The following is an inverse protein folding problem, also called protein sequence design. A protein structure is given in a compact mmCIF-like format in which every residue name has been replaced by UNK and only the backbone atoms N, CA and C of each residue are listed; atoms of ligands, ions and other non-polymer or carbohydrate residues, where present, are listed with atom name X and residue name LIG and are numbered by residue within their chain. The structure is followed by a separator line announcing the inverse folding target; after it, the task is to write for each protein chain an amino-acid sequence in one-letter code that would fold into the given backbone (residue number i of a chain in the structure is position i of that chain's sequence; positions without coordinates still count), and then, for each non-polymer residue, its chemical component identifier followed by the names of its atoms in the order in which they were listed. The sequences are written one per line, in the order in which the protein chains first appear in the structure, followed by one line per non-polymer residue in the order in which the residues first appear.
data_IF_398214173234
#
_entry.id   IF_398214173234
#
_cell.length_a   1.000
_cell.length_b   1.000
_cell.length_c   1.000
_cell.angle_alpha   90.00
_cell.angle_beta   90.00
_cell.angle_gamma   90.00
#
_symmetry.space_group_name_H-M   'P 1'
#
loop_
_entity.id
_entity.type
_entity.pdbx_description
1 polymer ?
#
# COMPACT_ATOMS: atom_id res chain seq x y z
N UNK A 1 -3.56 21.61 3.54
CA UNK A 1 -3.05 21.60 2.06
C UNK A 1 -3.72 23.29 1.08
N UNK A 2 -4.49 23.32 1.17
CA UNK A 2 -5.00 24.72 -0.10
C UNK A 2 -3.88 25.51 -0.16
N UNK A 3 -3.36 26.25 1.39
CA UNK A 3 -2.51 27.06 1.32
C UNK A 3 -1.43 27.16 0.76
N UNK A 4 -0.61 25.88 1.23
CA UNK A 4 0.53 25.46 0.60
C UNK A 4 0.71 25.26 -0.46
N UNK A 5 -0.16 24.60 -1.37
CA UNK A 5 -0.88 24.48 -2.85
C UNK A 5 -0.34 25.99 -3.02
N UNK A 6 -1.40 26.55 -2.88
CA UNK A 6 -1.40 28.19 -3.00
C UNK A 6 0.47 28.86 -3.30
N UNK A 7 1.04 28.66 -1.97
CA UNK A 7 1.96 28.94 -1.84
C UNK A 7 3.24 28.53 -2.95
N UNK A 8 2.84 27.20 -3.04
CA UNK A 8 4.25 27.02 -3.49
C UNK A 8 3.92 27.10 -5.81
N UNK A 9 2.63 28.01 -5.84
CA UNK A 9 2.13 28.04 -7.64
C UNK A 9 2.91 29.28 -7.51
N UNK A 10 2.96 30.42 -6.14
CA UNK A 10 3.16 31.29 -6.08
C UNK A 10 4.97 31.40 -6.35
N UNK A 11 5.67 30.81 -5.15
CA UNK A 11 7.07 30.71 -5.59
C UNK A 11 7.76 29.92 -6.41
N UNK A 12 7.46 28.75 -6.72
CA UNK A 12 7.94 27.83 -8.45
C UNK A 12 8.05 28.43 -9.10
N UNK A 13 6.90 29.65 -9.48
CA UNK A 13 7.20 29.94 -11.08
C UNK A 13 8.23 30.81 -10.67
N UNK A 14 7.97 31.86 -9.27
CA UNK A 14 9.38 32.67 -8.97
C UNK A 14 10.84 32.38 -9.38
N UNK A 15 11.21 31.38 -9.02
CA UNK A 15 12.26 30.57 -9.44
C UNK A 15 12.47 30.15 -10.41
N UNK A 16 11.83 30.47 -11.50
CA UNK A 16 11.83 30.59 -13.12
C UNK A 16 11.56 29.10 -13.05
N UNK A 17 10.42 28.38 -12.77
CA UNK A 17 9.96 26.58 -13.10
C UNK A 17 8.57 27.09 -13.97
N UNK A 18 8.49 26.18 -14.72
CA UNK A 18 7.01 25.70 -15.50
C UNK A 18 6.22 24.90 -14.55
N UNK A 19 5.40 25.46 -13.58
CA UNK A 19 4.34 24.55 -13.53
C UNK A 19 3.31 24.06 -14.08
N UNK A 20 2.99 22.75 -13.55
CA UNK A 20 1.61 22.20 -14.54
C UNK A 20 0.91 21.62 -13.04
N UNK A 21 -0.24 22.61 -13.10
CA UNK A 21 -1.36 22.54 -11.35
C UNK A 21 -2.36 22.15 -11.86
N UNK A 22 -2.68 20.90 -10.92
CA UNK A 22 -4.03 20.15 -11.10
C UNK A 22 -4.53 21.13 -9.92
N UNK A 23 -5.96 21.94 -9.91
CA UNK A 23 -6.28 23.01 -9.22
C UNK A 23 -7.22 22.04 -8.02
N UNK A 24 -7.82 20.93 -8.74
CA UNK A 24 -8.92 19.83 -7.95
C UNK A 24 -7.69 18.84 -6.70
N UNK A 25 -8.63 18.53 -5.91
CA UNK A 25 -8.59 17.62 -4.68
C UNK A 25 -8.82 16.16 -5.21
N UNK A 26 -7.25 15.43 -5.68
CA UNK A 26 -7.29 13.91 -5.97
C UNK A 26 -6.60 13.20 -5.12
N UNK A 27 -6.97 11.84 -5.41
CA UNK A 27 -6.33 10.90 -4.94
C UNK A 27 -4.49 10.70 -5.53
N UNK A 28 -3.84 10.35 -4.55
CA UNK A 28 -2.38 9.96 -4.43
C UNK A 28 -2.31 8.99 -5.81
N UNK A 29 -3.31 7.91 -6.30
CA UNK A 29 -3.02 7.56 -7.87
C UNK A 29 -3.33 8.43 -8.77
N UNK A 30 -4.20 9.22 -9.09
CA UNK A 30 -4.63 10.19 -9.80
C UNK A 30 -3.23 10.54 -9.92
N UNK A 31 -2.55 11.59 -8.49
CA UNK A 31 -1.32 12.07 -8.65
C UNK A 31 -0.18 11.42 -9.65
N UNK A 32 -0.36 9.95 -9.23
CA UNK A 32 1.37 9.22 -9.77
C UNK A 32 0.58 8.85 -11.06
N UNK A 33 -0.68 9.53 -11.58
CA UNK A 33 -1.21 9.09 -13.20
C UNK A 33 -0.68 10.26 -14.05
N UNK A 34 -1.02 11.36 -13.03
CA UNK A 34 -0.04 12.48 -13.68
C UNK A 34 0.67 12.57 -13.87
N UNK A 35 1.68 11.96 -13.03
CA UNK A 35 3.07 12.05 -13.05
C UNK A 35 3.77 11.24 -14.30
N UNK A 36 3.21 10.15 -14.46
CA UNK A 36 3.14 9.26 -15.89
C UNK A 36 3.06 9.92 -17.28
N UNK A 37 1.95 10.90 -17.17
CA UNK A 37 1.75 11.74 -18.22
C UNK A 37 2.70 13.01 -18.52
N UNK A 38 3.68 13.07 -16.87
CA UNK A 38 4.82 13.91 -17.41
C UNK A 38 5.84 13.68 -17.14
N UNK A 39 6.28 12.84 -17.23
CA UNK A 39 7.83 11.92 -16.85
C UNK A 39 9.15 12.50 -16.69
N UNK A 40 9.17 13.62 -17.18
CA UNK A 40 10.57 14.56 -17.10
C UNK A 40 9.72 15.61 -16.23
N UNK A 41 9.26 15.71 -16.03
CA UNK A 41 8.62 16.84 -14.47
C UNK A 41 8.99 15.95 -13.18
N UNK A 42 9.57 17.18 -12.28
CA UNK A 42 9.12 16.59 -10.73
C UNK A 42 7.84 17.17 -10.42
N UNK A 43 7.55 16.37 -9.19
CA UNK A 43 6.19 16.53 -9.14
C UNK A 43 6.31 16.88 -7.31
N UNK A 44 4.98 17.30 -6.97
CA UNK A 44 4.58 17.06 -5.27
C UNK A 44 3.09 17.14 -4.95
N UNK A 45 2.98 16.34 -4.04
CA UNK A 45 1.61 16.59 -3.52
C UNK A 45 1.30 17.04 -2.30
N UNK A 46 0.49 17.44 -1.77
CA UNK A 46 0.16 17.75 -0.73
C UNK A 46 -0.78 16.81 0.40
N UNK A 47 -0.46 15.72 1.04
CA UNK A 47 -1.15 14.85 1.94
C UNK A 47 -0.25 14.49 3.16
N UNK A 48 -1.25 14.31 3.93
CA UNK A 48 -1.00 13.52 5.02
C UNK A 48 -1.49 11.88 4.78
N UNK A 49 -1.83 11.71 4.44
CA UNK A 49 -2.10 10.32 4.44
C UNK A 49 -2.97 9.90 5.11
N UNK A 50 -3.60 8.74 6.06
CA UNK A 50 -4.49 8.83 6.56
C UNK A 50 -4.26 9.36 8.49
N UNK A 51 -3.19 10.31 8.31
CA UNK A 51 -2.87 11.12 9.61
C UNK A 51 -3.88 12.04 10.22
N UNK A 52 -4.09 11.96 11.18
CA UNK A 52 -5.22 13.24 12.06
C UNK A 52 -4.75 14.66 10.88
N UNK A 53 -6.24 15.18 10.86
CA UNK A 53 -6.18 16.56 9.96
C UNK A 53 -5.24 17.67 10.68
N UNK A 54 -4.56 17.47 11.87
CA UNK A 54 -3.59 18.42 11.83
C UNK A 54 -1.85 18.59 11.58
N UNK A 55 -1.42 17.05 10.79
CA UNK A 55 -0.81 16.84 10.14
C UNK A 55 -0.62 17.58 8.70
N UNK A 56 0.16 17.74 7.91
CA UNK A 56 0.30 17.94 6.76
C UNK A 56 1.64 17.22 5.90
N UNK A 57 1.51 16.19 5.02
CA UNK A 57 3.02 16.35 4.69
C UNK A 57 3.12 16.61 3.04
N UNK A 58 4.54 15.98 2.19
CA UNK A 58 4.17 16.06 0.84
C UNK A 58 4.79 14.82 0.36
N UNK A 59 4.60 14.42 -0.68
CA UNK A 59 4.52 13.11 -1.78
C UNK A 59 5.53 13.68 -2.72
N UNK A 60 7.06 13.43 -3.21
CA UNK A 60 7.49 13.67 -3.68
C UNK A 60 7.90 12.55 -4.82
N UNK A 61 8.05 13.25 -6.17
CA UNK A 61 8.55 12.21 -7.65
C UNK A 61 9.48 13.51 -8.02
N UNK A 62 10.98 12.45 -8.43
CA UNK A 62 11.55 12.53 -9.37
C UNK A 62 11.13 12.52 -11.10
N UNK A 63 11.79 13.49 -11.75
CA UNK A 63 11.66 12.46 -13.01
C UNK A 63 12.22 11.27 -13.99
N UNK A 64 10.96 10.26 -14.21
CA UNK A 64 11.13 9.40 -14.70
C UNK A 64 10.27 8.26 -13.78
N UNK A 65 9.17 8.97 -13.25
CA UNK A 65 8.33 7.94 -12.02
C UNK A 65 9.90 7.77 -10.56
N UNK A 66 10.70 8.58 -10.85
CA UNK A 66 11.63 8.12 -9.30
C UNK A 66 11.20 8.36 -7.88
N UNK A 67 10.73 7.64 -7.02
CA UNK A 67 10.40 8.15 -5.85
C UNK A 67 11.91 8.10 -5.13
N UNK A 68 11.10 9.58 -4.02
CA UNK A 68 11.98 9.85 -3.08
C UNK A 68 12.01 9.27 -2.14
N UNK A 69 12.76 8.32 -1.09
CA UNK A 69 12.91 8.08 0.13
C UNK A 69 13.78 8.85 1.07
N UNK A 70 14.01 9.00 1.71
CA UNK A 70 14.86 9.14 3.28
C UNK A 70 16.32 9.16 2.56
N UNK A 71 16.88 8.14 2.40
CA UNK A 71 18.06 7.90 2.00
C UNK A 71 18.12 7.15 0.54
N UNK A 72 17.19 7.75 -0.33
CA UNK A 72 17.45 6.71 -1.58
C UNK A 72 16.38 8.00 -2.61
N UNK A 73 16.97 7.71 -3.84
CA UNK A 73 16.16 8.52 -4.96
C UNK A 73 17.04 9.47 -5.53
N UNK A 74 16.92 10.43 -6.47
CA UNK A 74 17.37 11.38 -7.36
C UNK A 74 18.11 12.50 -6.30
N UNK A 75 19.28 12.18 -6.12
CA UNK A 75 19.83 13.39 -5.40
C UNK A 75 19.78 13.47 -4.36
N UNK A 76 19.82 11.68 -3.95
CA UNK A 76 20.32 11.85 -2.17
C UNK A 76 19.14 11.74 -1.53
N UNK A 77 18.09 11.48 -2.34
CA UNK A 77 16.52 11.30 -1.55
C UNK A 77 16.05 12.86 -0.94
N UNK A 78 15.31 12.51 0.30
CA UNK A 78 14.78 13.63 0.96
C UNK A 78 15.60 14.14 2.03
N UNK A 79 16.55 13.42 2.65
CA UNK A 79 17.69 13.37 3.25
C UNK A 79 18.37 14.95 2.69
N UNK A 80 18.78 14.55 1.75
CA UNK A 80 19.54 15.92 0.99
C UNK A 80 18.61 17.18 1.17
N UNK A 81 17.52 17.15 0.91
CA UNK A 81 16.27 18.24 0.99
C UNK A 81 16.69 18.73 2.58
N UNK A 82 16.00 17.84 3.35
CA UNK A 82 16.56 18.12 4.83
C UNK A 82 17.98 19.16 5.07
N UNK A 83 19.06 18.44 4.08
CA UNK A 83 20.41 18.97 4.66
C UNK A 83 20.12 20.56 4.49
N UNK A 84 19.60 20.48 2.57
CA UNK A 84 19.77 21.81 2.14
C UNK A 84 18.79 22.75 2.90
N UNK A 85 17.64 22.09 3.69
CA UNK A 85 16.70 23.08 4.76
C UNK A 85 17.75 23.91 5.58
N UNK A 86 18.39 22.75 6.70
CA UNK A 86 18.79 23.18 7.45
C UNK A 86 20.05 24.25 7.52
N UNK A 87 21.11 23.63 6.56
CA UNK A 87 22.39 24.63 6.32
C UNK A 87 21.65 25.61 5.78
N UNK A 88 20.49 26.43 5.45
CA UNK A 88 19.72 27.53 5.11
C UNK A 88 20.32 28.20 4.08
N UNK A 89 21.38 27.15 2.98
CA UNK A 89 21.57 27.62 2.11
C UNK A 89 20.74 27.48 0.74
N UNK A 90 19.83 29.00 1.20
CA UNK A 90 19.54 29.08 0.07
C UNK A 90 20.16 30.04 -0.93
N UNK A 91 20.92 29.14 -1.48
CA UNK A 91 22.35 30.10 -2.46
C UNK A 91 20.71 30.68 -3.70
N UNK A 92 21.49 32.18 -3.89
CA UNK A 92 20.49 32.44 -4.86
C UNK A 92 20.76 31.76 -6.24
N UNK A 93 19.95 31.31 -6.54
CA UNK A 93 19.54 30.10 -7.82
C UNK A 93 19.66 31.17 -8.34
N UNK A 94 19.87 31.21 -9.66
CA UNK A 94 19.82 32.36 -11.16
C UNK A 94 18.77 32.21 -11.49
N UNK A 95 17.83 33.01 -11.41
CA UNK A 95 16.91 33.25 -11.97
C UNK A 95 16.74 33.65 -13.34
N UNK A 96 16.65 32.94 -14.36
CA UNK A 96 16.31 33.45 -15.37
C UNK A 96 15.13 34.41 -16.30
N UNK A 97 14.08 34.52 -15.65
CA UNK A 97 12.95 34.87 -15.47
C UNK A 97 11.71 34.26 -14.49
N UNK A 98 10.51 34.47 -15.08
CA UNK A 98 9.52 33.78 -14.00
C UNK A 98 8.91 32.71 -14.90
N UNK A 99 8.64 31.54 -14.23
CA UNK A 99 8.18 30.71 -15.03
C UNK A 99 6.57 30.66 -15.39
N UNK A 100 5.96 29.79 -16.52
CA UNK A 100 4.48 29.64 -16.22
C UNK A 100 3.54 29.02 -15.30
N UNK A 101 2.29 29.16 -15.43
CA UNK A 101 1.47 27.73 -14.67
C UNK A 101 0.66 27.38 -15.82
N UNK A 102 0.29 26.25 -15.74
CA UNK A 102 -0.60 25.61 -16.95
C UNK A 102 -1.32 25.00 -16.01
N UNK A 103 -2.65 24.75 -16.42
CA UNK A 103 -3.93 23.58 -15.54
C UNK A 103 -3.73 22.64 -16.69
N UNK A 104 -3.86 21.67 -15.58
CA UNK A 104 -4.50 20.24 -16.52
C UNK A 104 -5.21 19.60 -15.73
N UNK A 105 -5.99 18.64 -15.90
CA UNK A 105 -6.95 17.39 -15.03
C UNK A 105 -6.56 16.41 -15.96
N UNK A 106 -6.42 15.16 -14.98
CA UNK A 106 -6.97 14.00 -15.40
C UNK A 106 -7.84 13.06 -14.84
N UNK A 107 -8.87 13.33 -14.25
CA UNK A 107 -9.70 12.33 -13.90
C UNK A 107 -10.40 11.78 -14.97
N UNK A 108 -10.58 12.13 -16.37
CA UNK A 108 -11.55 11.12 -17.29
C UNK A 108 -10.16 10.23 -17.63
N UNK A 109 -8.84 10.76 -18.41
CA UNK A 109 -7.92 9.63 -19.07
C UNK A 109 -7.33 8.74 -17.48
N UNK A 110 -7.51 8.87 -16.45
CA UNK A 110 -6.98 7.99 -15.52
C UNK A 110 -8.50 7.20 -15.49
N UNK A 111 -9.54 7.71 -15.23
CA UNK A 111 -10.78 6.46 -15.42
C UNK A 111 -10.64 5.52 -16.27
N UNK A 112 -10.64 6.34 -17.78
CA UNK A 112 -10.50 5.33 -19.06
C UNK A 112 -9.59 4.75 -19.15
N UNK A 113 -8.12 4.96 -18.46
CA UNK A 113 -7.13 4.02 -18.51
C UNK A 113 -7.52 2.99 -17.58
N UNK A 114 -7.74 3.39 -16.37
CA UNK A 114 -8.06 2.05 -14.90
C UNK A 114 -8.80 1.36 -15.55
N UNK A 115 -10.36 1.63 -16.34
CA UNK A 115 -11.38 0.58 -16.65
C UNK A 115 -10.64 -0.62 -17.47
N UNK A 116 -9.92 0.12 -19.02
CA UNK A 116 -9.22 -0.39 -20.17
C UNK A 116 -8.32 -1.09 -19.85
N UNK A 117 -7.33 -0.85 -18.75
CA UNK A 117 -6.21 -2.24 -17.98
C UNK A 117 -6.91 -3.01 -17.11
N UNK A 118 -7.99 -2.95 -16.61
CA UNK A 118 -8.70 -3.79 -15.96
C UNK A 118 -9.21 -4.95 -16.61
N UNK A 119 -9.81 -4.61 -17.98
CA UNK A 119 -10.74 -5.57 -18.87
C UNK A 119 -11.56 -5.46 -18.56
N UNK A 120 -12.37 -4.25 -17.87
CA UNK A 120 -13.87 -4.34 -17.98
C UNK A 120 -14.40 -3.16 -19.08
N UNK A 121 -15.62 -3.36 -19.37
CA UNK A 121 -16.25 -2.63 -20.34
C UNK A 121 -17.51 -2.43 -19.83
N UNK A 122 -18.43 -1.27 -20.71
CA UNK A 122 -19.26 -0.33 -20.52
C UNK A 122 -20.45 -1.72 -19.94
N UNK A 123 -21.20 -1.59 -18.70
CA UNK A 123 -22.19 -2.93 -18.27
C UNK A 123 -21.28 -4.45 -18.00
N UNK A 124 -19.96 -4.15 -17.84
CA UNK A 124 -19.81 -5.50 -17.14
C UNK A 124 -19.72 -5.94 -15.61
N UNK A 125 -20.31 -4.67 -15.10
CA UNK A 125 -20.62 -5.10 -13.65
C UNK A 125 -22.51 -4.50 -13.53
N UNK A 126 -22.99 -4.90 -14.31
CA UNK A 126 -24.63 -4.82 -14.53
C UNK A 126 -25.26 -5.92 -13.18
N UNK A 127 -25.81 -5.49 -12.41
CA UNK A 127 -26.93 -5.94 -11.63
C UNK A 127 -25.98 -6.49 -10.30
N UNK A 128 -24.31 -5.89 -10.54
CA UNK A 128 -23.59 -6.03 -9.34
C UNK A 128 -23.98 -4.30 -8.21
N UNK A 129 -24.24 -4.62 -6.90
CA UNK A 129 -24.68 -3.52 -6.02
C UNK A 129 -23.25 -3.82 -5.26
N UNK A 130 -22.54 -2.25 -4.78
CA UNK A 130 -21.44 -1.69 -4.43
C UNK A 130 -21.55 -0.85 -3.99
N UNK A 131 -20.83 -1.05 -2.25
CA UNK A 131 -20.79 -0.64 -0.94
C UNK A 131 -19.62 0.40 -1.07
N UNK A 132 -19.23 1.61 -0.94
CA UNK A 132 -18.30 2.18 -1.37
C UNK A 132 -17.94 3.07 0.09
N UNK A 133 -16.93 3.62 0.66
CA UNK A 133 -16.46 4.48 1.57
C UNK A 133 -15.28 4.55 1.32
N UNK A 134 -15.53 6.28 1.94
CA UNK A 134 -14.16 6.94 1.32
C UNK A 134 -13.84 7.48 2.52
N UNK A 135 -13.88 7.65 3.33
CA UNK A 135 -13.70 7.85 5.09
C UNK A 135 -13.28 9.35 4.84
N UNK A 136 -14.11 10.19 4.42
CA UNK A 136 -13.83 11.47 3.40
C UNK A 136 -12.32 11.71 3.26
N UNK A 137 -12.10 11.18 2.43
CA UNK A 137 -10.61 11.05 1.65
C UNK A 137 -10.80 11.49 0.23
N UNK A 138 -10.06 11.59 -0.90
CA UNK A 138 -9.58 12.19 -1.71
C UNK A 138 -10.26 11.05 -2.93
N UNK A 139 -10.27 9.74 -3.12
CA UNK A 139 -10.30 8.76 -4.05
C UNK A 139 -12.01 8.49 -4.62
N UNK A 140 -13.16 9.32 -3.92
CA UNK A 140 -14.75 8.89 -3.98
C UNK A 140 -14.65 9.50 -5.79
N UNK A 141 -14.49 10.41 -5.96
CA UNK A 141 -14.90 10.67 -7.66
C UNK A 141 -14.60 9.61 -8.27
N UNK A 142 -13.36 9.21 -8.54
CA UNK A 142 -12.61 8.65 -9.84
C UNK A 142 -13.11 7.06 -9.32
N UNK A 143 -13.34 6.44 -8.53
CA UNK A 143 -13.80 5.10 -7.96
C UNK A 143 -15.66 4.91 -8.40
N UNK A 144 -16.09 6.30 -7.77
CA UNK A 144 -17.80 6.31 -8.09
C UNK A 144 -17.78 6.26 -9.39
N UNK A 145 -17.40 6.93 -10.40
CA UNK A 145 -17.68 6.90 -11.34
C UNK A 145 -17.27 6.13 -12.27
N UNK A 146 -16.07 5.68 -12.04
CA UNK A 146 -15.94 4.19 -13.11
C UNK A 146 -16.30 2.89 -12.62
N UNK A 147 -16.77 2.97 -11.27
CA UNK A 147 -17.28 1.93 -11.47
C UNK A 147 -19.36 1.45 -11.74
N UNK A 148 -19.36 3.00 -11.96
CA UNK A 148 -20.85 3.53 -12.52
C UNK A 148 -20.60 3.28 -13.81
N UNK A 149 -19.83 3.60 -14.36
CA UNK A 149 -19.42 3.58 -15.87
C UNK A 149 -19.01 1.94 -16.23
N UNK A 150 -18.59 1.03 -15.30
CA UNK A 150 -18.77 -0.36 -15.95
C UNK A 150 -20.04 -0.50 -15.28
N UNK A 151 -21.16 0.10 -15.17
CA UNK A 151 -22.39 -0.60 -15.38
C UNK A 151 -22.93 -1.24 -13.62
N UNK A 152 -22.36 -0.65 -12.63
CA UNK A 152 -22.49 -1.13 -11.23
C UNK A 152 -23.69 -0.28 -10.52
N UNK A 153 -24.45 -0.76 -9.56
CA UNK A 153 -25.49 -0.23 -9.09
C UNK A 153 -24.04 0.13 -7.27
N UNK A 154 -23.50 1.64 -6.97
CA UNK A 154 -22.92 2.18 -6.10
C UNK A 154 -23.76 2.72 -4.95
N UNK A 155 -23.70 2.36 -4.07
CA UNK A 155 -23.71 2.85 -2.63
C UNK A 155 -22.77 3.61 -2.07
N UNK A 156 -22.46 5.00 -1.46
CA UNK A 156 -21.94 5.83 -1.61
C UNK A 156 -21.75 5.93 -0.02
N UNK A 157 -20.23 6.16 1.12
CA UNK A 157 -20.76 6.78 2.01
C UNK A 157 -19.17 7.92 2.37
N UNK A 158 -19.18 8.99 2.65
CA UNK A 158 -18.83 9.64 3.33
C UNK A 158 -17.62 10.26 1.80
N UNK A 159 -18.57 10.58 0.98
CA UNK A 159 -18.25 10.72 -0.51
C UNK A 159 -16.95 12.47 -0.43
N UNK A 160 -17.78 13.10 0.47
CA UNK A 160 -17.03 14.84 0.13
C UNK A 160 -15.81 14.79 0.95
N UNK A 161 -14.55 15.06 0.35
CA UNK A 161 -13.52 14.74 1.34
C UNK A 161 -13.41 16.19 2.19
N UNK A 162 -12.69 15.45 3.40
CA UNK A 162 -12.66 16.51 4.65
C UNK A 162 -11.36 15.71 5.02
N UNK A 163 -10.18 17.24 5.04
CA UNK A 163 -9.44 16.81 5.92
C UNK A 163 -9.31 17.05 7.25
N UNK A 164 -10.64 17.32 8.13
CA UNK A 164 -10.79 17.15 9.58
C UNK A 164 -11.49 15.50 9.77
N UNK A 165 -11.63 14.83 8.65
CA UNK A 165 -12.33 13.23 8.96
C UNK A 165 -13.28 13.19 9.73
N UNK A 166 -14.59 13.80 9.67
CA UNK A 166 -15.70 13.86 10.77
C UNK A 166 -15.79 12.21 11.12
N UNK A 167 -15.67 11.47 9.58
CA UNK A 167 -16.17 10.33 9.93
C UNK A 167 -15.25 9.32 10.41
N UNK A 168 -14.37 9.78 11.75
CA UNK A 168 -13.23 9.08 12.07
C UNK A 168 -11.85 8.98 11.93
N UNK A 169 -11.26 8.32 12.07
CA UNK A 169 -9.81 7.82 11.17
C UNK A 169 -10.09 7.02 9.84
N UNK A 170 -9.03 8.13 8.71
CA UNK A 170 -9.26 7.39 7.30
C UNK A 170 -8.35 6.28 7.28
N UNK A 171 -8.33 5.57 8.10
CA UNK A 171 -7.68 3.44 7.92
C UNK A 171 -8.65 3.03 7.67
N UNK A 172 -8.85 2.13 6.75
CA UNK A 172 -9.14 1.44 6.32
C UNK A 172 -9.22 0.06 6.69
N UNK A 173 -8.31 -0.24 7.28
CA UNK A 173 -7.46 -1.11 7.77
C UNK A 173 -8.06 -1.39 9.23
N UNK A 174 -8.46 -0.25 9.96
CA UNK A 174 -8.62 -0.06 11.60
C UNK A 174 -10.34 -0.20 11.73
N UNK A 175 -10.44 -1.49 12.20
CA UNK A 175 -11.83 -2.02 13.09
C UNK A 175 -12.80 -0.86 12.86
N UNK A 176 -12.49 0.05 14.06
CA UNK A 176 -13.22 1.08 14.61
C UNK A 176 -13.29 1.72 13.59
N UNK A 177 -12.94 2.33 12.51
CA UNK A 177 -12.93 3.43 11.33
C UNK A 177 -14.10 2.30 10.15
N UNK A 178 -14.29 1.67 9.75
CA UNK A 178 -14.71 0.80 9.14
C UNK A 178 -16.08 0.13 9.71
N UNK A 179 -16.37 0.22 10.89
CA UNK A 179 -17.19 -0.57 11.70
C UNK A 179 -18.84 -0.45 10.98
N UNK A 180 -19.59 1.26 11.23
CA UNK A 180 -20.18 1.29 10.67
C UNK A 180 -20.62 1.39 9.32
N UNK A 181 -19.58 0.84 7.88
CA UNK A 181 -19.82 -0.04 7.11
C UNK A 181 -20.19 -0.93 6.92
N UNK A 182 -19.41 -2.05 8.29
CA UNK A 182 -19.73 -3.32 7.79
C UNK A 182 -21.30 -3.33 8.55
N UNK A 183 -22.01 -2.74 9.31
CA UNK A 183 -23.21 -2.59 9.89
C UNK A 183 -24.00 -2.34 8.99
N UNK A 184 -23.68 -1.42 7.93
CA UNK A 184 -24.46 -1.34 6.71
C UNK A 184 -24.70 -2.57 5.45
N UNK A 185 -23.35 -2.95 5.37
CA UNK A 185 -22.81 -3.91 4.13
C UNK A 185 -24.12 -5.06 4.77
N UNK A 186 -24.27 -5.52 6.31
CA UNK A 186 -24.92 -7.00 6.81
C UNK A 186 -26.42 -6.55 6.95
N UNK A 187 -26.89 -5.18 7.10
CA UNK A 187 -28.18 -4.65 7.34
C UNK A 187 -28.76 -4.10 5.23
N UNK A 188 -27.73 -3.83 4.51
CA UNK A 188 -28.51 -3.66 3.54
C UNK A 188 -28.04 -4.49 2.02
N UNK A 189 -27.43 -5.88 2.43
CA UNK A 189 -27.22 -6.46 1.42
C UNK A 189 -26.39 -5.82 0.29
N UNK A 190 -25.21 -5.90 0.05
CA UNK A 190 -24.53 -5.90 -1.21
C UNK A 190 -23.73 -6.88 -1.19
N UNK A 191 -23.00 -6.78 -2.73
CA UNK A 191 -22.32 -8.36 -3.13
C UNK A 191 -20.81 -7.82 -2.61
N UNK A 192 -20.41 -7.10 -2.52
CA UNK A 192 -19.26 -6.33 -1.96
C UNK A 192 -19.20 -5.19 -1.31
N UNK A 193 -18.02 -4.52 -0.90
CA UNK A 193 -17.68 -3.36 -0.50
C UNK A 193 -16.19 -3.17 -0.15
N UNK A 194 -15.90 -1.52 -0.50
CA UNK A 194 -14.55 -1.05 -0.78
C UNK A 194 -14.66 -0.04 0.52
N UNK A 195 -13.48 0.06 1.82
CA UNK A 195 -13.22 1.32 1.73
C UNK A 195 -11.79 2.12 1.73
N UNK A 196 -10.94 2.61 1.57
CA UNK A 196 -10.55 3.43 1.05
C UNK A 196 -9.73 4.74 2.12
N UNK A 197 -8.34 4.94 2.18
CA UNK A 197 -8.11 6.04 3.20
C UNK A 197 -8.28 7.00 3.17
N UNK A 198 -7.40 8.41 3.35
CA UNK A 198 -7.39 10.13 3.42
C UNK A 198 -7.00 10.40 1.95
N UNK A 199 -5.78 9.59 1.91
CA UNK A 199 -5.24 10.23 0.09
C UNK A 199 -5.66 9.08 -1.12
N UNK A 200 -6.23 8.03 -0.54
CA UNK A 200 -6.77 7.11 -1.71
C UNK A 200 -5.95 5.85 -2.09
N UNK A 201 -4.71 5.80 -1.60
CA UNK A 201 -3.41 5.06 -2.18
C UNK A 201 -3.87 3.69 -1.28
N UNK A 202 -4.90 3.42 -0.56
CA UNK A 202 -5.17 2.11 0.12
C UNK A 202 -6.72 2.06 -0.09
N UNK A 203 -6.79 0.12 -0.29
CA UNK A 203 -7.74 -0.08 -0.65
C UNK A 203 -8.12 -1.35 0.06
N UNK A 204 -9.24 -1.21 0.94
CA UNK A 204 -9.62 -2.75 1.88
C UNK A 204 -10.72 -3.34 0.92
N UNK A 205 -11.07 -4.65 0.86
CA UNK A 205 -12.23 -5.35 0.61
C UNK A 205 -13.41 -6.23 1.82
N UNK A 206 -14.23 -5.66 1.57
CA UNK A 206 -15.37 -6.98 1.95
C UNK A 206 -16.11 -7.44 1.68
N UNK A 207 -16.79 -9.04 2.12
CA UNK A 207 -17.40 -9.24 1.47
C UNK A 207 -19.19 -8.32 1.70
N UNK A 208 -20.07 -9.45 1.18
CA UNK A 208 -21.64 -8.90 1.71
C UNK A 208 -21.69 -9.47 3.08
N UNK A 209 -21.06 -9.68 3.87
CA UNK A 209 -21.59 -9.64 5.45
C UNK A 209 -20.69 -8.38 6.43
N UNK A 210 -19.60 -8.20 5.22
CA UNK A 210 -18.65 -6.96 5.93
C UNK A 210 -17.71 -7.52 6.60
N UNK A 211 -16.94 -8.80 5.99
CA UNK A 211 -15.67 -9.79 6.78
C UNK A 211 -14.56 -8.87 5.30
N UNK A 212 -13.75 -8.12 5.90
CA UNK A 212 -12.92 -7.61 5.55
C UNK A 212 -11.72 -9.37 4.77
N UNK A 213 -11.29 -8.86 3.58
CA UNK A 213 -10.34 -9.64 3.26
C UNK A 213 -8.74 -9.57 2.85
N UNK A 214 -8.03 -9.85 3.84
CA UNK A 214 -6.80 -9.21 3.92
C UNK A 214 -5.88 -9.26 2.36
N UNK A 215 -4.95 -8.07 2.24
CA UNK A 215 -4.52 -7.46 1.39
C UNK A 215 -3.46 -8.56 0.39
N UNK A 216 -2.99 -8.92 1.36
CA UNK A 216 -2.37 -10.42 0.33
C UNK A 216 -3.11 -11.03 -0.20
N UNK A 217 -3.96 -11.58 0.37
CA UNK A 217 -5.32 -13.03 -0.34
C UNK A 217 -5.94 -12.25 -0.78
N UNK A 218 -6.62 -10.87 -1.00
CA UNK A 218 -7.13 -10.19 -1.97
C UNK A 218 -6.09 -10.13 -3.61
N UNK A 219 -4.87 -9.84 -3.12
CA UNK A 219 -3.94 -10.35 -4.47
C UNK A 219 -3.89 -11.53 -5.02
N UNK A 220 -3.49 -12.54 -4.18
CA UNK A 220 -3.47 -13.42 -4.42
C UNK A 220 -5.05 -14.36 -5.24
N UNK A 221 -6.48 -13.54 -5.18
CA UNK A 221 -7.18 -13.91 -6.11
C UNK A 221 -6.89 -13.42 -7.91
N UNK A 222 -5.80 -12.52 -7.74
CA UNK A 222 -6.16 -10.77 -8.86
C UNK A 222 -4.89 -11.86 -9.29
N UNK A 223 -3.43 -12.12 -9.26
CA UNK A 223 -2.24 -12.48 -9.59
C UNK A 223 -2.67 -13.58 -10.87
N UNK A 224 -3.38 -14.16 -11.09
CA UNK A 224 -3.81 -14.79 -12.14
C UNK A 224 -4.38 -13.92 -13.65
N UNK A 225 -4.66 -12.95 -13.55
CA UNK A 225 -4.94 -11.67 -14.46
C UNK A 225 -4.19 -10.77 -14.41
N UNK A 226 -3.07 -10.51 -13.23
CA UNK A 226 -2.43 -9.74 -13.67
C UNK A 226 -1.16 -10.18 -14.59
N UNK A 227 -1.12 -12.03 -14.02
CA UNK A 227 0.46 -12.32 -15.13
C UNK A 227 -0.25 -13.25 -16.44
N UNK A 228 -1.32 -13.43 -16.71
CA UNK A 228 -2.13 -13.27 -18.17
C UNK A 228 -1.53 -11.80 -18.70
N UNK A 229 -1.97 -10.57 -18.48
CA UNK A 229 -1.63 -9.12 -18.86
C UNK A 229 -0.06 -9.14 -18.92
N UNK A 230 0.68 -9.65 -18.09
CA UNK A 230 1.96 -9.41 -18.43
C UNK A 230 2.72 -10.45 -19.17
N UNK A 231 2.24 -11.86 -19.18
CA UNK A 231 2.63 -12.88 -20.53
C UNK A 231 2.20 -12.79 -21.77
N UNK A 232 0.97 -11.36 -21.89
CA UNK A 232 0.70 -10.99 -23.60
C UNK A 232 2.28 -9.39 -23.85
N UNK A 233 2.39 -9.37 -22.61
CA UNK A 233 3.29 -7.99 -23.07
C UNK A 233 4.94 -8.82 -22.94
N UNK A 234 5.18 -9.78 -22.42
CA UNK A 234 6.14 -10.34 -22.87
C UNK A 234 5.83 -11.23 -24.28
N UNK A 235 5.52 -11.58 -24.53
CA UNK A 235 4.84 -11.89 -26.23
C UNK A 235 5.22 -11.03 -27.18
N UNK A 236 4.80 -9.45 -26.45
CA UNK A 236 5.68 -8.32 -27.58
C UNK A 236 7.11 -8.30 -27.01
N UNK A 237 7.79 -9.13 -26.93
CA UNK A 237 9.21 -9.13 -26.64
C UNK A 237 10.06 -7.70 -25.51
N UNK A 238 9.46 -6.88 -24.31
CA UNK A 238 9.81 -5.94 -23.68
C UNK A 238 10.66 -6.62 -22.92
N UNK A 239 10.41 -7.62 -22.21
CA UNK A 239 11.53 -8.19 -21.71
C UNK A 239 12.58 -9.09 -22.30
N UNK A 240 12.67 -9.04 -23.58
CA UNK A 240 13.24 -9.87 -24.44
C UNK A 240 13.78 -11.07 -24.79
N UNK A 241 14.45 -11.54 -24.81
CA UNK A 241 14.58 -13.52 -25.11
C UNK A 241 14.38 -14.35 -23.89
N UNK A 242 14.43 -13.53 -22.54
CA UNK A 242 14.10 -14.38 -21.40
C UNK A 242 12.72 -14.80 -20.62
N UNK A 243 12.88 -16.49 -21.03
CA UNK A 243 11.59 -17.13 -20.35
C UNK A 243 10.78 -16.24 -19.20
N UNK A 244 9.55 -16.55 -19.60
CA UNK A 244 8.46 -15.27 -18.78
C UNK A 244 8.64 -16.38 -17.47
N UNK A 245 9.19 -15.55 -16.47
CA UNK A 245 9.45 -15.79 -15.17
C UNK A 245 9.06 -14.79 -14.08
N UNK A 246 7.22 -14.81 -14.04
CA UNK A 246 7.12 -13.78 -13.31
C UNK A 246 7.31 -13.58 -11.74
N UNK A 247 7.59 -12.40 -11.05
CA UNK A 247 7.60 -12.25 -9.88
C UNK A 247 7.22 -11.14 -9.21
N UNK A 248 6.99 -11.55 -7.60
CA UNK A 248 6.36 -10.66 -6.92
C UNK A 248 7.00 -9.96 -5.62
N UNK A 249 6.72 -8.85 -4.69
CA UNK A 249 7.00 -8.84 -3.28
C UNK A 249 6.06 -8.87 -3.04
N UNK A 250 6.52 -9.33 -1.26
CA UNK A 250 5.73 -8.87 -0.35
C UNK A 250 6.13 -8.47 1.18
N UNK A 251 5.40 -7.83 1.74
CA UNK A 251 5.67 -7.33 2.89
C UNK A 251 5.98 -8.30 4.35
N UNK A 252 6.59 -7.83 5.24
CA UNK A 252 7.06 -8.33 6.30
C UNK A 252 6.12 -9.05 7.31
N UNK A 253 4.72 -8.24 7.09
CA UNK A 253 3.43 -9.04 7.56
C UNK A 253 2.77 -9.99 7.04
N UNK A 254 3.05 -9.98 6.16
CA UNK A 254 2.07 -10.91 5.26
C UNK A 254 2.20 -12.56 5.47
N UNK A 255 0.45 -13.00 5.62
CA UNK A 255 0.18 -13.80 6.55
C UNK A 255 1.19 -15.33 5.54
N UNK A 256 2.04 -16.16 6.39
CA UNK A 256 2.34 -17.35 5.00
C UNK A 256 1.55 -17.97 4.25
N UNK A 257 0.20 -17.92 4.55
CA UNK A 257 -0.79 -18.81 4.23
C UNK A 257 -0.87 -18.27 2.94
N UNK A 258 -1.35 -16.84 2.75
CA UNK A 258 -1.45 -15.88 1.58
C UNK A 258 -0.37 -16.05 0.94
N UNK A 259 1.11 -15.75 1.77
CA UNK A 259 1.94 -15.92 0.39
C UNK A 259 2.10 -17.48 -0.76
N UNK A 260 2.31 -18.60 0.41
CA UNK A 260 1.69 -19.94 -0.43
C UNK A 260 0.90 -19.81 -1.36
N UNK A 261 -0.46 -19.09 -1.20
CA UNK A 261 -1.41 -19.15 -2.07
C UNK A 261 -0.59 -18.41 -3.59
N UNK A 262 -0.24 -17.22 -3.33
CA UNK A 262 0.28 -16.19 -3.98
C UNK A 262 1.31 -17.14 -5.09
N UNK A 263 2.74 -18.21 -4.50
CA UNK A 263 3.33 -18.85 -5.26
C UNK A 263 2.64 -19.98 -5.98
N UNK A 264 1.82 -20.20 -5.79
CA UNK A 264 1.05 -21.28 -6.17
C UNK A 264 0.30 -21.05 -7.24
N UNK A 265 0.03 -19.67 -7.53
CA UNK A 265 -0.33 -18.99 -8.94
C UNK A 265 1.07 -18.84 -9.84
N UNK A 266 1.80 -19.89 -9.73
CA UNK A 266 2.88 -19.73 -10.52
C UNK A 266 3.99 -18.50 -10.47
N UNK A 267 3.87 -17.52 -9.35
CA UNK A 267 4.80 -16.04 -9.55
C UNK A 267 5.95 -16.40 -8.86
N UNK A 268 7.06 -15.78 -8.68
CA UNK A 268 7.94 -15.98 -7.70
C UNK A 268 7.83 -14.90 -6.32
N UNK A 269 8.07 -15.41 -5.13
CA UNK A 269 7.51 -14.59 -4.25
C UNK A 269 8.42 -14.02 -3.69
N UNK A 270 8.90 -12.95 -2.62
CA UNK A 270 10.50 -12.07 -2.40
C UNK A 270 9.83 -11.62 -1.19
N UNK A 271 10.46 -11.29 -0.09
CA UNK A 271 9.86 -10.54 1.17
C UNK A 271 10.39 -9.57 0.83
N UNK A 272 10.13 -8.08 1.06
CA UNK A 272 10.71 -6.73 0.86
C UNK A 272 10.20 -5.91 2.17
N UNK A 273 11.16 -5.11 2.64
CA UNK A 273 10.75 -4.05 3.47
C UNK A 273 9.63 -3.24 3.22
N UNK A 274 8.96 -2.63 4.36
CA UNK A 274 7.88 -1.79 4.14
C UNK A 274 8.52 -0.17 3.95
N UNK A 275 7.67 0.07 3.34
CA UNK A 275 7.71 1.62 2.90
C UNK A 275 7.62 2.03 0.91
N UNK A 276 6.40 2.21 0.70
CA UNK A 276 5.96 2.71 -0.62
C UNK A 276 7.07 3.27 -1.71
N UNK A 277 7.95 3.72 -1.10
CA UNK A 277 8.80 4.32 -1.70
C UNK A 277 9.87 3.38 -2.19
N UNK A 278 10.52 2.08 -1.26
CA UNK A 278 11.42 1.10 -1.33
C UNK A 278 10.63 0.18 -2.63
N UNK A 279 9.70 -0.05 -2.36
CA UNK A 279 8.42 -1.10 -2.81
C UNK A 279 8.87 -0.33 -4.46
N UNK A 280 7.87 0.77 -4.61
CA UNK A 280 8.09 1.50 -6.13
C UNK A 280 9.67 1.22 -6.86
N UNK A 281 10.54 1.73 -5.90
CA UNK A 281 12.24 1.44 -6.40
C UNK A 281 12.29 0.04 -6.64
N UNK A 282 12.16 -0.60 -6.19
CA UNK A 282 12.29 -2.29 -6.30
C UNK A 282 11.87 -2.66 -7.35
N UNK A 283 10.37 -2.59 -7.82
CA UNK A 283 9.79 -3.05 -8.80
C UNK A 283 10.13 -2.07 -9.56
N UNK A 284 10.51 -1.07 -9.89
CA UNK A 284 10.67 -0.18 -11.03
C UNK A 284 12.26 -1.32 -11.69
N UNK A 285 12.76 -0.69 -10.62
CA UNK A 285 14.55 -1.67 -10.80
C UNK A 285 14.82 -3.08 -11.59
N UNK A 286 13.56 -3.58 -10.95
CA UNK A 286 13.87 -4.77 -11.36
C UNK A 286 12.72 -5.56 -12.45
N UNK A 287 12.19 -4.59 -12.80
CA UNK A 287 11.27 -4.86 -14.31
C UNK A 287 11.69 -5.81 -14.94
N UNK A 288 13.13 -5.74 -15.27
CA UNK A 288 13.29 -6.38 -16.43
C UNK A 288 13.35 -7.96 -16.03
N UNK A 289 13.62 -8.15 -14.70
CA UNK A 289 13.61 -9.75 -13.95
C UNK A 289 12.28 -10.04 -14.09
N UNK A 290 11.18 -9.18 -14.16
CA UNK A 290 10.08 -9.34 -14.50
C UNK A 290 9.29 -9.57 -12.92
N UNK A 291 9.57 -8.68 -11.88
CA UNK A 291 9.34 -8.33 -11.01
C UNK A 291 8.09 -7.25 -10.97
N UNK A 292 6.70 -7.61 -10.94
CA UNK A 292 5.81 -6.99 -11.50
C UNK A 292 4.58 -6.12 -10.45
N UNK A 293 4.36 -7.14 -9.47
CA UNK A 293 3.67 -6.66 -8.61
C UNK A 293 3.76 -6.42 -6.95
N UNK A 294 3.41 -6.05 -5.81
CA UNK A 294 3.93 -6.07 -4.75
C UNK A 294 2.11 -5.92 -4.11
N UNK A 295 2.40 -6.08 -2.49
CA UNK A 295 1.30 -5.38 -2.13
C UNK A 295 1.95 -5.50 -0.33
N UNK A 296 1.12 -4.86 0.23
CA UNK A 296 1.09 -4.18 1.82
C UNK A 296 -0.11 -4.89 2.55
N UNK A 297 0.41 -5.16 3.44
CA UNK A 297 -0.34 -5.67 4.96
C UNK A 297 -1.53 -4.45 5.15
N UNK A 298 -1.29 -3.00 5.00
CA UNK A 298 -1.78 -1.80 4.95
C UNK A 298 -2.36 -1.31 4.35
N UNK A 299 -2.82 -2.22 3.27
CA UNK A 299 -3.80 -2.23 2.11
C UNK A 299 -3.45 -1.43 0.73
N UNK A 300 -1.92 -1.56 0.89
CA UNK A 300 -1.59 -1.06 0.09
C UNK A 300 -1.25 -1.92 -1.54
N UNK A 301 -1.63 -2.02 -2.83
CA UNK A 301 -1.08 -2.45 -3.80
C UNK A 301 -0.33 -1.72 -4.91
N UNK A 302 0.67 -2.39 -5.47
CA UNK A 302 1.67 -2.02 -6.47
C UNK A 302 2.14 -2.75 -7.98
N UNK A 303 2.04 -2.03 -8.58
CA UNK A 303 2.34 -2.90 -10.07
C UNK A 303 3.30 -1.97 -11.00
N UNK A 304 4.19 -2.62 -12.21
CA UNK A 304 4.49 -1.90 -12.97
C UNK A 304 3.14 -1.61 -13.97
N UNK A 305 2.67 -0.41 -13.93
CA UNK A 305 1.83 -0.32 -15.20
C UNK A 305 2.15 0.37 -16.23
N UNK A 306 2.05 0.09 -17.23
CA UNK A 306 2.35 0.24 -18.73
C UNK A 306 1.92 1.92 -19.00
N UNK A 307 3.13 2.89 -19.10
CA UNK A 307 3.03 4.16 -19.74
C UNK A 307 1.72 3.82 -20.76
N UNK A 308 1.71 3.35 -21.82
CA UNK A 308 0.54 3.50 -23.15
C UNK A 308 0.11 1.70 -22.90
N UNK A 309 -1.33 1.87 -22.76
CA UNK A 309 -1.97 0.45 -22.85
C UNK A 309 -1.58 -0.20 -24.29
N UNK A 310 -1.50 0.54 -25.99
CA UNK A 310 -1.21 0.09 -26.42
C UNK A 310 -0.35 -0.20 -27.35
N UNK A 311 1.28 0.13 -26.61
CA UNK A 311 2.84 0.13 -27.12
C UNK A 311 3.18 -0.18 -25.73
N UNK A 312 3.48 -0.97 -25.63
CA UNK A 312 3.84 -1.92 -24.24
C UNK A 312 5.75 -1.43 -24.30
N UNK A 313 6.26 -0.69 -25.10
CA UNK A 313 7.46 -0.29 -25.68
C UNK A 313 7.76 0.72 -25.09
N UNK A 314 6.93 1.80 -24.61
CA UNK A 314 7.16 2.56 -23.94
C UNK A 314 7.76 2.35 -22.76
N UNK A 315 7.12 1.58 -22.17
CA UNK A 315 7.91 0.97 -20.69
C UNK A 315 7.08 1.45 -19.47
N UNK A 316 7.48 1.18 -18.40
CA UNK A 316 6.46 1.16 -16.73
C UNK A 316 6.76 2.26 -16.33
N UNK A 317 5.72 2.51 -15.15
CA UNK A 317 5.93 3.08 -14.29
C UNK A 317 5.56 2.28 -12.57
N UNK A 318 6.61 2.09 -11.87
CA UNK A 318 5.99 1.10 -10.77
C UNK A 318 5.80 2.43 -9.65
N UNK A 319 4.30 1.87 -9.77
CA UNK A 319 3.35 2.98 -9.21
C UNK A 319 2.41 2.17 -8.27
N UNK A 320 1.13 3.13 -7.90
CA UNK A 320 -0.10 2.12 -6.80
C UNK A 320 -1.00 3.05 -7.61
N UNK A 321 -2.19 1.82 -8.05
CA UNK A 321 -3.14 2.64 -8.58
C UNK A 321 -4.56 1.84 -7.78
N UNK A 322 -4.91 2.24 -7.02
CA UNK A 322 -6.49 1.61 -6.20
C UNK A 322 -7.55 1.40 -7.20
N UNK A 323 -7.66 2.37 -8.34
CA UNK A 323 -8.55 2.48 -8.80
C UNK A 323 -8.97 1.21 -10.25
N UNK A 324 -7.29 0.88 -10.49
CA UNK A 324 -7.28 -0.63 -10.88
C UNK A 324 -7.50 -1.70 -10.17
N UNK A 325 -7.38 -1.34 -8.79
CA UNK A 325 -7.02 -3.08 -7.78
C UNK A 325 -8.85 -2.92 -7.25
N UNK A 326 -9.07 -1.94 -7.42
CA UNK A 326 -10.48 -2.09 -7.14
C UNK A 326 -11.85 -2.77 -8.13
N UNK A 327 -11.26 -2.16 -9.69
CA UNK A 327 -12.22 -2.58 -10.72
C UNK A 327 -11.45 -4.19 -11.08
N UNK A 328 -10.26 -4.32 -10.87
CA UNK A 328 -9.91 -5.70 -10.96
C UNK A 328 -10.29 -6.94 -10.12
N UNK A 329 -10.87 -6.42 -9.02
CA UNK A 329 -11.67 -7.08 -7.71
C UNK A 329 -12.54 -7.29 -7.96
N UNK A 330 -13.40 -6.07 -8.22
CA UNK A 330 -14.79 -6.17 -9.06
C UNK A 330 -15.01 -6.99 -10.19
N UNK A 331 -14.06 -7.33 -10.88
CA UNK A 331 -13.91 -8.00 -11.99
C UNK A 331 -13.90 -9.93 -11.79
N UNK A 332 -13.01 -9.53 -10.64
CA UNK A 332 -12.81 -11.14 -10.01
C UNK A 332 -13.68 -11.73 -9.53
N UNK A 333 -14.29 -10.55 -9.02
CA UNK A 333 -15.63 -11.07 -8.18
C UNK A 333 -17.07 -11.50 -8.91
N UNK A 334 -16.69 -10.60 -10.21
CA UNK A 334 -18.39 -10.86 -10.58
C UNK A 334 -18.04 -11.95 -11.58
N UNK A 335 -16.67 -12.42 -11.80
CA UNK A 335 -16.58 -13.70 -12.81
C UNK A 335 -16.66 -15.17 -12.08
N UNK A 336 -16.40 -14.80 -10.77
CA UNK A 336 -15.75 -16.32 -9.75
C UNK A 336 -16.09 -15.63 -8.45
N UNK A 337 -17.16 -15.24 -7.91
CA UNK A 337 -17.22 -15.08 -6.35
C UNK A 337 -17.13 -16.19 -5.43
N UNK A 338 -17.16 -17.80 -5.93
CA UNK A 338 -16.64 -18.68 -4.91
C UNK A 338 -15.32 -18.37 -4.43
N UNK A 339 -14.44 -18.20 -5.46
CA UNK A 339 -13.13 -17.77 -5.31
C UNK A 339 -12.47 -16.58 -3.85
N UNK A 340 -13.52 -15.83 -3.70
CA UNK A 340 -13.44 -14.92 -2.73
C UNK A 340 -14.21 -15.35 -1.01
N UNK A 341 -15.15 -16.30 -1.68
CA UNK A 341 -15.44 -16.76 -0.15
C UNK A 341 -14.50 -18.19 0.34
N UNK A 342 -13.90 -18.78 -0.85
CA UNK A 342 -12.52 -19.90 -0.22
C UNK A 342 -11.50 -19.28 0.40
N UNK A 343 -11.13 -18.02 -0.22
CA UNK A 343 -10.15 -17.16 0.28
C UNK A 343 -10.51 -16.76 1.45
N UNK A 344 -11.73 -16.21 2.11
CA UNK A 344 -11.98 -15.84 3.32
C UNK A 344 -11.82 -17.21 4.50
N UNK A 345 -12.64 -17.79 3.78
CA UNK A 345 -12.84 -19.22 4.58
C UNK A 345 -11.05 -20.08 4.94
N UNK A 346 -9.95 -19.62 3.92
CA UNK A 346 -8.55 -20.26 4.55
C UNK A 346 -8.17 -18.67 5.10
N UNK A 347 -8.37 -17.57 5.18
CA UNK A 347 -8.12 -16.47 5.99
C UNK A 347 -8.46 -16.78 7.43
N UNK A 348 -9.67 -16.95 7.71
CA UNK A 348 -9.99 -17.57 8.82
C UNK A 348 -9.35 -19.06 9.53
N UNK A 349 -8.87 -20.21 9.00
CA UNK A 349 -8.50 -21.22 9.11
C UNK A 349 -7.12 -20.39 9.78
N UNK A 350 -6.24 -19.51 9.92
CA UNK A 350 -5.09 -18.94 10.75
C UNK A 350 -5.34 -17.97 11.29
N UNK A 351 -4.93 -18.46 12.48
CA UNK A 351 -5.01 -17.34 13.76
C UNK A 351 -4.23 -16.09 13.66
N UNK A 352 -4.81 -14.63 13.49
CA UNK A 352 -3.83 -13.59 13.75
C UNK A 352 -3.77 -12.72 14.53
N UNK A 353 -3.36 -11.78 15.37
CA UNK A 353 -3.56 -10.54 15.98
C UNK A 353 -2.81 -9.15 14.65
N UNK A 354 -3.46 -8.70 14.21
CA UNK A 354 -3.06 -7.65 13.20
C UNK A 354 -2.19 -6.51 14.21
N UNK A 355 -1.31 -5.72 13.08
CA UNK A 355 -0.44 -4.94 14.08
C UNK A 355 -1.06 -4.15 14.48
N UNK A 356 -0.29 -4.10 15.84
CA UNK A 356 -0.70 -3.02 17.10
C UNK A 356 0.22 -2.26 16.97
N UNK A 357 0.43 -1.25 17.80
CA UNK A 357 1.90 0.14 18.19
C UNK A 357 1.84 0.12 19.77
N UNK A 358 3.25 0.57 20.48
CA UNK A 358 3.75 0.76 21.41
C UNK A 358 4.39 2.41 21.28
N UNK A 359 4.33 3.55 21.84
CA UNK A 359 4.57 4.18 22.24
C UNK A 359 5.51 4.34 23.00
N UNK A 360 6.61 4.36 22.68
CA UNK A 360 8.11 4.93 23.72
C UNK A 360 8.90 6.31 23.60
N UNK A 361 9.13 6.77 25.10
CA UNK A 361 9.28 7.77 25.24
C UNK A 361 10.71 8.49 24.91
N UNK A 362 11.57 7.29 24.66
CA UNK A 362 12.81 7.40 24.33
C UNK A 362 13.40 6.72 23.60
N UNK A 363 13.87 7.18 22.28
CA UNK A 363 14.34 6.63 21.49
C UNK A 363 15.41 5.11 22.28
N UNK A 364 16.52 5.08 22.83
CA UNK A 364 16.93 4.22 23.28
C UNK A 364 16.02 2.77 23.71
N UNK A 365 15.02 3.30 24.54
CA UNK A 365 13.96 1.99 24.64
C UNK A 365 13.54 1.33 23.51
N UNK A 366 12.95 1.75 22.54
CA UNK A 366 12.73 1.25 21.52
C UNK A 366 13.73 0.06 20.62
N UNK A 367 14.93 0.61 20.72
CA UNK A 367 15.94 -0.59 20.55
C UNK A 367 16.15 -1.63 21.29
N UNK A 368 15.87 -1.46 23.07
CA UNK A 368 15.94 -2.17 23.65
C UNK A 368 14.46 -3.12 24.01
N UNK A 369 13.29 -3.08 23.68
CA UNK A 369 12.20 -3.65 23.75
C UNK A 369 12.84 -4.88 22.92
N UNK A 370 12.77 -4.20 21.35
CA UNK A 370 13.16 -4.90 20.34
C UNK A 370 13.95 -6.48 20.73
N UNK A 371 14.61 -6.11 21.30
CA UNK A 371 15.90 -6.78 21.70
C UNK A 371 15.26 -7.94 22.48
N UNK A 372 14.19 -7.45 23.79
CA UNK A 372 14.42 -8.08 25.15
C UNK A 372 12.87 -8.89 24.06
N UNK A 373 11.89 -8.39 23.38
CA UNK A 373 10.84 -9.34 22.30
C UNK A 373 11.94 -10.08 21.68
N UNK A 374 12.76 -10.01 20.82
CA UNK A 374 13.36 -11.16 19.80
C UNK A 374 13.92 -12.18 20.93
N UNK A 375 14.72 -11.54 21.88
CA UNK A 375 15.43 -12.52 23.26
C UNK A 375 14.58 -14.09 23.47
N UNK A 376 12.98 -13.25 23.87
CA UNK A 376 12.10 -14.51 24.01
C UNK A 376 11.39 -15.31 23.64
N UNK A 377 11.77 -15.11 21.74
CA UNK A 377 10.85 -15.72 21.19
C UNK A 377 12.60 -16.78 20.55
N UNK A 378 13.46 -15.90 20.68
CA UNK A 378 14.71 -17.16 20.26
C UNK A 378 14.65 -18.11 21.30
N UNK A 379 14.58 -17.52 22.40
CA UNK A 379 14.82 -18.56 23.71
C UNK A 379 13.50 -20.05 23.77
N UNK A 380 12.66 -19.75 22.75
CA UNK A 380 11.38 -20.71 22.26
C UNK A 380 11.55 -21.45 21.26
N UNK A 381 13.17 -21.05 20.24
CA UNK A 381 13.43 -21.62 19.61
C UNK A 381 13.43 -21.08 17.81
N UNK A 382 12.35 -19.83 17.90
CA UNK A 382 12.27 -19.21 16.45
C UNK A 382 13.51 -18.60 15.95
N UNK A 383 14.02 -19.19 14.73
CA UNK A 383 14.89 -18.56 13.74
C UNK A 383 14.54 -16.82 13.82
N UNK A 384 15.26 -16.33 13.83
CA UNK A 384 14.99 -14.89 13.47
C UNK A 384 15.78 -14.58 12.03
N UNK A 385 15.36 -13.25 11.34
CA UNK A 385 15.53 -12.94 9.69
C UNK A 385 15.47 -11.28 10.06
N UNK A 386 16.13 -10.79 9.21
CA UNK A 386 16.50 -9.45 9.49
C UNK A 386 16.88 -8.58 8.06
N UNK A 387 17.22 -9.70 6.96
CA UNK A 387 17.70 -9.19 5.59
C UNK A 387 16.76 -9.65 4.44
N UNK A 388 16.92 -9.12 3.58
CA UNK A 388 16.16 -9.38 2.41
C UNK A 388 17.08 -10.46 1.74
N UNK A 389 16.37 -11.29 0.71
CA UNK A 389 17.09 -12.14 -0.37
C UNK A 389 19.10 -11.35 -0.81
N UNK A 390 18.81 -10.21 -0.80
CA UNK A 390 20.09 -9.57 -1.56
C UNK A 390 20.78 -9.14 -0.58
N UNK A 391 20.67 -9.59 0.80
CA UNK A 391 21.38 -9.18 2.04
C UNK A 391 21.32 -7.73 2.68
N UNK A 392 20.15 -6.79 1.95
CA UNK A 392 20.02 -5.33 2.70
C UNK A 392 19.22 -5.86 3.44
N UNK A 393 18.97 -4.80 4.39
CA UNK A 393 17.97 -4.55 5.80
C UNK A 393 15.97 -4.83 5.49
N UNK A 394 15.87 -5.42 6.50
CA UNK A 394 14.40 -5.65 6.42
C UNK A 394 13.93 -4.34 6.94
N UNK A 395 14.82 -3.69 7.77
CA UNK A 395 14.14 -2.41 8.65
C UNK A 395 13.08 -3.29 9.51
N UNK A 396 13.23 -4.27 9.79
CA UNK A 396 12.16 -5.36 11.03
C UNK A 396 13.02 -6.68 10.96
N UNK A 397 12.52 -7.45 12.02
CA UNK A 397 12.92 -8.19 12.67
C UNK A 397 11.66 -9.67 12.37
N UNK A 398 11.99 -10.30 11.47
CA UNK A 398 10.79 -11.20 11.81
C UNK A 398 11.24 -12.72 11.89
N UNK A 399 10.75 -13.18 13.17
CA UNK A 399 10.99 -14.33 13.69
C UNK A 399 9.64 -15.92 13.66
N UNK A 400 10.58 -16.69 13.42
CA UNK A 400 9.64 -17.98 12.81
C UNK A 400 10.09 -19.05 13.69
N UNK A 401 9.54 -19.92 13.71
CA UNK A 401 9.05 -20.81 14.17
C UNK A 401 8.12 -22.33 13.64
N UNK A 402 8.53 -23.37 12.83
CA UNK A 402 8.01 -24.27 12.41
C UNK A 402 7.77 -23.88 10.72
N UNK A 403 8.48 -22.61 10.53
CA UNK A 403 8.38 -21.85 8.86
C UNK A 403 9.89 -21.84 8.82
N UNK A 404 10.16 -22.08 7.19
CA UNK A 404 11.17 -21.57 6.94
C UNK A 404 11.30 -20.38 7.11
N UNK A 405 12.82 -20.25 6.33
CA UNK A 405 13.16 -18.81 5.84
C UNK A 405 12.59 -18.06 4.85
N UNK A 406 12.54 -18.49 3.87
CA UNK A 406 11.84 -18.30 2.46
C UNK A 406 10.39 -19.27 2.27
N UNK A 407 9.63 -18.57 2.06
CA UNK A 407 8.16 -19.15 2.05
C UNK A 407 7.86 -19.05 0.30
N UNK A 408 7.81 -20.56 0.34
CA UNK A 408 7.35 -21.16 -1.40
C UNK A 408 6.40 -21.67 -1.31
N UNK A 409 5.86 -22.10 -2.73
CA UNK A 409 4.58 -22.93 -3.28
C UNK A 409 4.85 -24.59 -2.69
N UNK A 410 5.89 -24.78 -1.87
CA UNK A 410 6.42 -26.59 -1.46
C UNK A 410 6.52 -26.02 0.05
N UNK A 411 6.12 -24.88 0.69
CA UNK A 411 5.93 -24.82 1.60
C UNK A 411 4.83 -24.86 2.55
N UNK A 412 4.98 -26.29 3.58
CA UNK A 412 4.53 -26.63 4.16
C UNK A 412 3.38 -26.28 5.18
N UNK A 413 2.54 -25.56 5.20
CA UNK A 413 1.56 -25.37 6.42
C UNK A 413 0.94 -25.93 7.66
N UNK A 414 1.09 -27.41 7.43
CA UNK A 414 0.48 -28.51 8.35
C UNK A 414 1.60 -28.52 9.62
N UNK A 415 1.01 -28.31 10.49
CA UNK A 415 1.82 -28.48 11.92
C UNK A 415 1.95 -27.19 12.68
N UNK A 416 2.57 -27.44 13.53
CA UNK A 416 2.61 -26.28 14.31
C UNK A 416 3.49 -25.01 13.95
N UNK A 417 3.15 -24.01 14.02
CA UNK A 417 3.89 -22.71 13.26
C UNK A 417 3.55 -21.47 14.28
N UNK A 418 4.96 -20.66 13.81
CA UNK A 418 4.40 -19.11 14.81
C UNK A 418 5.38 -18.26 13.79
N UNK A 419 4.69 -17.40 13.16
CA UNK A 419 5.30 -15.81 12.94
C UNK A 419 5.05 -14.96 13.98
N UNK A 420 6.47 -14.06 13.85
CA UNK A 420 5.97 -12.83 14.65
C UNK A 420 7.06 -11.84 13.48
N UNK A 421 6.10 -10.48 13.50
CA UNK A 421 6.89 -9.58 12.67
C UNK A 421 7.24 -8.49 14.07
N UNK A 422 7.92 -7.75 14.01
CA UNK A 422 8.13 -6.25 14.82
C UNK A 422 9.27 -5.11 14.34
N UNK A 423 8.64 -4.32 14.00
CA UNK A 423 9.44 -2.94 13.40
C UNK A 423 9.41 -1.75 14.17
N UNK A 424 9.99 -0.91 13.90
CA UNK A 424 10.08 0.82 14.02
C UNK A 424 9.30 1.35 12.99
N UNK A 425 8.11 2.08 13.87
CA UNK A 425 7.57 3.04 12.54
C UNK A 425 8.37 3.64 11.63
N UNK A 426 8.46 4.41 11.10
CA UNK A 426 9.28 4.90 10.38
C UNK A 426 8.45 6.34 10.16
N UNK A 427 6.82 6.60 9.95
CA UNK A 427 6.04 7.64 9.94
C UNK A 427 5.62 8.49 11.30
N UNK A 428 5.87 7.56 12.15
CA UNK A 428 5.78 7.95 13.62
C UNK A 428 7.03 7.75 14.71
N UNK A 429 7.43 9.14 15.46
CA UNK A 429 8.60 8.96 16.46
C UNK A 429 8.31 8.35 17.40
N UNK A 430 9.07 7.25 17.79
CA UNK A 430 8.86 7.07 19.25
C UNK A 430 8.35 5.27 18.99
N UNK A 431 7.12 5.10 17.82
CA UNK A 431 6.56 4.10 17.97
C UNK A 431 7.19 2.34 17.12
N UNK A 432 6.99 2.00 18.24
CA UNK A 432 7.06 0.09 18.20
C UNK A 432 5.64 -0.63 17.51
N UNK A 433 6.11 -1.73 16.68
CA UNK A 433 4.66 -1.98 16.28
C UNK A 433 5.15 -3.52 16.09
N UNK A 434 4.17 -4.38 16.35
CA UNK A 434 4.30 -5.73 16.34
C UNK A 434 2.99 -6.74 15.56
N UNK A 435 2.88 -7.83 14.84
CA UNK A 435 2.30 -8.63 14.23
C UNK A 435 2.16 -9.71 14.47
N UNK A 436 1.47 -10.83 14.96
CA UNK A 436 1.74 -12.33 15.05
C UNK A 436 0.54 -13.20 14.26
N UNK A 437 0.96 -14.47 13.99
CA UNK A 437 0.15 -15.53 13.04
C UNK A 437 0.62 -16.48 13.06
N UNK A 438 -0.30 -17.24 13.32
CA UNK A 438 -0.12 -18.73 13.77
C UNK A 438 -0.56 -19.93 12.98
N UNK A 439 -0.23 -21.20 13.10
CA UNK A 439 -1.47 -22.23 13.30
C UNK A 439 -2.33 -22.33 14.39
N UNK A 440 -2.55 -21.95 15.38
CA UNK A 440 -3.35 -22.20 16.45
C UNK A 440 -3.89 -20.64 17.18
N UNK A 441 -4.99 -20.76 17.75
CA UNK A 441 -5.41 -19.72 18.68
C UNK A 441 -4.67 -19.43 19.83
N UNK A 442 -4.16 -20.47 20.39
CA UNK A 442 -3.50 -20.90 21.89
C UNK A 442 -2.23 -20.25 21.57
N UNK A 443 -1.98 -20.44 20.46
CA UNK A 443 -0.32 -20.12 20.31
C UNK A 443 0.05 -18.60 19.29
N UNK A 444 -1.07 -18.29 19.04
CA UNK A 444 -1.37 -16.82 18.73
C UNK A 444 -1.44 -16.01 20.13
N UNK A 445 -2.06 -16.64 20.92
CA UNK A 445 -2.60 -15.82 21.93
C UNK A 445 -1.19 -15.31 23.41
N UNK A 446 -0.69 -16.88 23.32
CA UNK A 446 0.71 -17.04 24.10
C UNK A 446 1.61 -15.78 23.01
N UNK A 447 1.49 -15.93 22.50
CA UNK A 447 3.04 -15.55 21.73
C UNK A 447 2.84 -13.57 21.87
N UNK A 448 1.28 -12.97 21.41
CA UNK A 448 0.61 -11.97 21.70
C UNK A 448 0.81 -11.74 23.40
N UNK A 449 0.48 -12.50 24.48
CA UNK A 449 0.78 -12.22 26.07
C UNK A 449 2.31 -11.96 26.03
N UNK A 450 3.39 -12.95 25.43
CA UNK A 450 4.42 -12.44 25.54
C UNK A 450 5.17 -11.19 25.63
N UNK A 451 4.61 -10.33 24.30
CA UNK A 451 4.86 -9.27 23.90
C UNK A 451 4.01 -8.22 24.62
N UNK A 452 3.34 -8.36 25.04
CA UNK A 452 2.37 -7.17 25.93
C UNK A 452 2.93 -7.45 27.41
N UNK A 453 3.76 -8.86 28.11
CA UNK A 453 3.91 -8.73 29.20
C UNK A 453 5.69 -7.62 29.46
N UNK A 454 6.37 -7.92 28.42
CA UNK A 454 7.35 -7.09 27.82
C UNK A 454 6.94 -5.36 27.86
N UNK A 455 6.04 -5.15 26.85
CA UNK A 455 5.80 -3.56 26.84
C UNK A 455 5.17 -3.14 27.99
N UNK A 456 3.98 -3.86 28.44
CA UNK A 456 3.47 -3.63 30.08
C UNK A 456 4.09 -3.24 31.01
N UNK A 457 5.65 -3.78 30.63
CA UNK A 457 6.62 -3.61 32.08
C UNK A 457 6.85 -2.41 31.68
N UNK A 458 7.19 -1.69 30.45
CA UNK A 458 7.60 -0.19 30.28
C UNK A 458 6.07 0.73 30.65
N UNK A 459 4.81 0.27 30.33
CA UNK A 459 3.60 1.10 30.27
C UNK A 459 3.42 1.26 31.78
N UNK A 460 3.67 0.29 33.13
CA UNK A 460 3.95 0.47 33.75
C UNK A 460 4.88 1.60 34.84
N UNK A 461 6.21 1.37 34.21
CA UNK A 461 7.02 1.97 34.26
C UNK A 461 6.43 4.10 33.78
N UNK A 462 5.71 4.11 33.20
CA UNK A 462 5.51 5.34 32.76
C UNK A 462 6.60 5.55 31.51
N UNK A 463 7.28 4.83 30.64
CA UNK A 463 8.45 4.94 29.72
C UNK A 463 7.49 4.75 28.29
N UNK A 464 6.35 4.45 28.42
CA UNK A 464 5.74 3.46 27.31
C UNK A 464 4.15 4.03 27.19
N UNK A 465 3.15 4.26 26.01
CA UNK A 465 2.10 4.27 26.27
C UNK A 465 1.39 3.40 25.31
N UNK A 466 0.37 2.77 25.03
CA UNK A 466 -0.18 2.18 23.99
C UNK A 466 -1.59 3.46 23.51
N UNK A 467 -1.27 4.00 22.19
CA UNK A 467 -2.01 5.06 21.57
C UNK A 467 -3.58 4.49 21.62
N UNK A 468 -4.76 5.19 21.78
CA UNK A 468 -6.15 5.39 21.66
C UNK A 468 -6.91 4.75 20.78
#
# INVERSE_FOLDING_TARGET
APALLELAVDILPSMGLDVILNPLQVSTCQFYFSCMRNRDAAAVMFTASHNPGIYIGMKLMGPGMRTLAYDSGPAGGIACIRDFYLDNSGSEYPVKGRGTVRIARYLDEFIDYSISLSGLETHSLRGVSILTDYLCGSAGTEVTEALQACGATVRVRNLIPDGMFPAGDPNPIALESVRSTWDLMRREKFDFGFCFDGDGDRMDVMDNNGEQLAPSFNLALLIPMITDYFRTVHASGVFGSYPYQPHMYYDVKANPLSVVLQANCGIGVHIIRNGHSFIKEALRTNMKQQYLVASEESAHYYMNFPYDLKDSSQGFAATENTLFFTLLTARMWTSSPELYTQALQRQKAIYREREWPCHFYEEHLLEQVMQEVEQAFVSQGLAVFKTMEDGSSLDATLMRGGLPELITKETSLKGDWLQVAQRISRSEEGMARWEVSSSSPERCDQAVAIIHSITDRYVKEGKASYPE
#
